data_IF_933536534037
#
_entry.id   IF_933536534037
#
_cell.length_a   1.000
_cell.length_b   1.000
_cell.length_c   1.000
_cell.angle_alpha   90.00
_cell.angle_beta   90.00
_cell.angle_gamma   90.00
#
_symmetry.space_group_name_H-M   'P 1'
#
loop_
_entity.id
_entity.type
_entity.pdbx_description
1 polymer ?
#
# COMPACT_ATOMS: atom_id res chain seq x y z
N UNK A 1 12.83 12.64 2.77
CA UNK A 1 12.57 12.08 1.32
C UNK A 1 13.68 10.62 1.22
N UNK A 2 13.31 9.30 0.71
CA UNK A 2 14.60 8.43 0.69
C UNK A 2 14.66 8.98 -0.47
N UNK A 3 16.13 9.45 -1.04
CA UNK A 3 17.26 10.14 -2.02
C UNK A 3 17.09 8.35 -2.95
N UNK A 4 17.51 7.25 -2.60
CA UNK A 4 18.11 6.29 -3.43
C UNK A 4 16.41 6.39 -4.15
N UNK A 5 15.28 5.87 -3.51
CA UNK A 5 13.87 5.94 -4.06
C UNK A 5 13.66 6.88 -5.34
N UNK A 6 13.73 8.31 -4.16
CA UNK A 6 14.23 9.15 -5.57
C UNK A 6 14.73 9.18 -6.87
N UNK A 7 15.39 8.61 -6.88
CA UNK A 7 16.44 8.44 -8.05
C UNK A 7 15.90 7.02 -8.88
N UNK A 8 15.05 6.21 -8.37
CA UNK A 8 14.58 4.95 -8.74
C UNK A 8 13.23 5.49 -9.50
N UNK A 9 12.32 6.83 -8.99
CA UNK A 9 11.59 7.41 -9.83
C UNK A 9 11.86 8.25 -10.69
N UNK A 10 13.31 8.39 -10.84
CA UNK A 10 13.69 9.08 -11.89
C UNK A 10 13.08 10.85 -11.26
N UNK A 11 13.58 11.20 -10.18
CA UNK A 11 12.73 12.56 -9.34
C UNK A 11 13.79 13.28 -9.52
N UNK A 12 14.03 14.16 -10.06
CA UNK A 12 15.16 15.26 -10.44
C UNK A 12 14.90 15.81 -8.66
N UNK A 13 16.65 16.40 -8.10
CA UNK A 13 16.30 17.03 -6.44
C UNK A 13 15.76 18.39 -6.85
N UNK A 14 15.74 19.14 -7.45
CA UNK A 14 14.93 20.48 -7.53
C UNK A 14 13.60 20.05 -7.35
N UNK A 15 13.10 19.42 -7.85
CA UNK A 15 11.98 18.85 -7.52
C UNK A 15 11.35 18.47 -6.39
N UNK A 16 12.18 17.62 -5.41
CA UNK A 16 12.33 16.83 -4.47
C UNK A 16 12.21 18.15 -3.31
N UNK A 17 13.44 19.41 -3.53
CA UNK A 17 13.51 19.83 -2.43
C UNK A 17 12.35 21.02 -2.61
N UNK A 18 11.41 20.90 -3.99
CA UNK A 18 10.14 22.27 -4.04
C UNK A 18 8.95 22.04 -3.19
N UNK A 19 8.60 22.97 -3.29
CA UNK A 19 6.85 23.36 -2.57
C UNK A 19 5.70 22.42 -3.63
N UNK A 20 6.18 22.75 -4.61
CA UNK A 20 5.45 21.66 -5.40
C UNK A 20 5.50 19.95 -5.30
N UNK A 21 6.71 19.25 -5.33
CA UNK A 21 6.78 18.44 -4.66
C UNK A 21 6.18 18.01 -3.24
N UNK A 22 6.03 18.86 -2.08
CA UNK A 22 5.57 18.90 -1.11
C UNK A 22 4.06 18.88 -0.67
N UNK A 23 3.44 19.52 -1.91
CA UNK A 23 1.71 19.95 -2.20
C UNK A 23 1.51 18.30 -2.60
N UNK A 24 2.08 17.82 -3.71
CA UNK A 24 1.68 16.90 -3.95
C UNK A 24 1.55 15.41 -3.75
N UNK A 25 2.61 15.21 -2.91
CA UNK A 25 3.26 13.60 -2.17
C UNK A 25 2.37 14.34 -0.39
N UNK A 26 1.93 15.77 -0.25
CA UNK A 26 1.42 15.72 0.82
C UNK A 26 -0.59 15.55 0.29
N UNK A 27 -0.88 15.41 -0.73
CA UNK A 27 -2.08 15.30 -1.37
C UNK A 27 -3.57 16.63 -1.34
N UNK A 28 -2.23 17.56 -1.04
CA UNK A 28 -2.86 19.26 -1.10
C UNK A 28 -3.07 19.68 -2.69
N UNK A 29 -2.51 18.83 -3.92
CA UNK A 29 -2.24 19.08 -5.14
C UNK A 29 -2.40 17.89 -6.21
N UNK A 30 -3.56 17.64 -6.88
CA UNK A 30 -3.99 16.87 -7.71
C UNK A 30 -2.88 16.52 -9.14
N UNK A 31 -2.49 15.79 -9.68
CA UNK A 31 -1.47 15.67 -10.67
C UNK A 31 -2.47 15.41 -11.98
N UNK A 32 -2.19 16.57 -13.14
CA UNK A 32 -3.09 16.49 -14.20
C UNK A 32 -2.83 14.97 -14.78
N UNK A 33 -4.26 14.59 -15.45
CA UNK A 33 -3.78 13.22 -15.42
C UNK A 33 -3.94 11.91 -14.89
N UNK A 34 -4.10 12.62 -13.53
CA UNK A 34 -4.13 11.19 -11.83
C UNK A 34 -5.44 11.18 -11.61
N UNK A 35 -5.98 10.07 -11.41
CA UNK A 35 -7.03 10.18 -10.93
C UNK A 35 -7.11 8.68 -9.16
N UNK A 36 -7.02 10.02 -8.53
CA UNK A 36 -7.03 8.81 -6.85
C UNK A 36 -7.78 8.39 -6.51
N UNK A 37 -8.24 6.94 -5.88
CA UNK A 37 -9.01 6.53 -5.48
C UNK A 37 -8.44 5.34 -4.05
N UNK A 38 -9.19 5.33 -3.35
CA UNK A 38 -8.75 4.22 -2.38
C UNK A 38 -9.42 2.57 -2.71
N UNK A 39 -8.61 1.28 -2.56
CA UNK A 39 -8.98 0.14 -2.70
C UNK A 39 -10.03 -0.04 -1.92
N UNK A 40 -10.90 -1.06 -2.57
CA UNK A 40 -11.75 -1.67 -2.05
C UNK A 40 -11.53 -3.27 -2.01
N UNK A 41 -11.37 -4.11 -0.74
CA UNK A 41 -11.03 -5.34 -0.41
C UNK A 41 -11.61 -6.07 0.51
N UNK A 42 -12.56 -7.47 0.88
CA UNK A 42 -12.74 -8.21 1.69
C UNK A 42 -11.32 -8.60 3.01
N UNK A 43 -12.03 -9.32 3.69
CA UNK A 43 -10.76 -10.33 4.26
C UNK A 43 -11.32 -11.38 5.29
N UNK A 44 -10.51 -11.70 5.77
CA UNK A 44 -10.40 -12.77 6.79
C UNK A 44 -9.60 -12.49 8.01
N UNK A 45 -10.10 -11.61 8.98
CA UNK A 45 -9.62 -11.28 10.15
C UNK A 45 -9.50 -12.52 10.81
N UNK A 46 -7.76 -13.20 11.31
CA UNK A 46 -7.80 -13.68 12.60
C UNK A 46 -8.66 -15.20 12.24
N UNK A 47 -8.74 -15.33 10.98
CA UNK A 47 -9.99 -16.69 10.81
C UNK A 47 -11.57 -16.62 10.60
N UNK A 48 -12.12 -14.94 10.73
CA UNK A 48 -13.48 -14.53 10.73
C UNK A 48 -13.23 -13.67 9.46
N UNK A 49 -14.38 -14.31 8.85
CA UNK A 49 -15.08 -13.32 7.36
C UNK A 49 -15.08 -12.11 7.94
N UNK A 50 -14.72 -10.54 8.15
CA UNK A 50 -14.84 -9.49 8.34
C UNK A 50 -15.57 -8.89 7.19
N UNK A 51 -16.02 -9.38 5.96
CA UNK A 51 -16.84 -8.64 4.97
C UNK A 51 -16.34 -7.62 4.08
N UNK A 52 -16.50 -6.63 3.83
CA UNK A 52 -16.07 -5.13 2.76
C UNK A 52 -15.68 -4.71 3.52
N UNK A 53 -14.14 -4.30 3.19
CA UNK A 53 -12.88 -3.85 3.61
C UNK A 53 -12.66 -2.58 2.73
N UNK A 54 -11.79 -1.81 3.08
CA UNK A 54 -11.11 -0.84 2.20
C UNK A 54 -9.70 -0.03 2.89
N UNK A 55 -9.16 0.75 1.91
CA UNK A 55 -8.35 1.63 2.90
C UNK A 55 -8.68 2.96 3.30
N UNK A 56 -9.12 2.71 4.62
CA UNK A 56 -9.58 3.61 5.49
C UNK A 56 -9.11 5.06 5.56
N UNK A 57 -7.50 4.68 5.42
CA UNK A 57 -6.81 5.67 5.44
C UNK A 57 -5.53 5.70 4.36
N UNK A 58 -5.42 5.30 3.32
CA UNK A 58 -5.00 4.92 1.85
C UNK A 58 -5.37 5.70 0.57
N UNK A 59 -5.17 5.95 -0.11
CA UNK A 59 -5.10 6.40 -0.75
C UNK A 59 -3.87 6.62 -2.40
N UNK A 60 -4.47 5.51 -2.95
CA UNK A 60 -3.58 5.77 -4.33
C UNK A 60 -3.79 6.66 -5.32
N UNK A 61 -2.88 7.48 -5.35
CA UNK A 61 -2.31 9.08 -5.91
C UNK A 61 -2.65 8.79 -7.41
N UNK A 62 -1.46 7.16 -8.16
CA UNK A 62 -1.42 7.41 -9.41
C UNK A 62 -0.23 6.62 -9.40
N UNK A 63 0.07 6.48 -10.63
CA UNK A 63 1.78 5.82 -10.71
C UNK A 63 2.60 6.52 -11.51
N UNK A 64 3.70 6.23 -11.00
CA UNK A 64 5.19 7.31 -11.99
C UNK A 64 5.85 5.70 -12.51
N UNK A 65 6.02 6.25 -14.35
CA UNK A 65 6.81 4.86 -14.73
C UNK A 65 8.43 5.75 -14.98
N UNK A 66 9.22 5.18 -14.97
CA UNK A 66 10.68 5.18 -15.32
C UNK A 66 11.60 3.98 -15.37
N UNK A 67 12.34 3.80 -16.27
CA UNK A 67 13.29 2.74 -16.69
C UNK A 67 12.29 1.27 -17.62
N UNK A 68 11.32 1.86 -17.88
CA UNK A 68 9.92 0.68 -18.01
C UNK A 68 9.69 -0.25 -17.13
N UNK A 69 9.32 0.77 -15.83
CA UNK A 69 8.52 0.14 -14.56
C UNK A 69 7.48 1.12 -13.98
N UNK A 70 6.81 0.48 -13.85
CA UNK A 70 5.78 1.26 -12.81
C UNK A 70 5.75 0.81 -11.93
N UNK A 71 5.26 2.74 -10.92
CA UNK A 71 5.50 2.22 -9.60
C UNK A 71 4.63 2.92 -9.56
N UNK A 72 3.17 2.27 -8.18
CA UNK A 72 2.16 2.91 -7.44
C UNK A 72 2.45 3.84 -6.36
N UNK A 73 2.12 5.00 -6.79
CA UNK A 73 2.45 6.02 -5.44
C UNK A 73 0.69 5.98 -4.49
N UNK A 74 1.09 6.01 -3.08
CA UNK A 74 0.02 5.70 -2.04
C UNK A 74 0.14 6.62 -1.46
N UNK A 75 -0.61 7.91 -0.77
CA UNK A 75 -0.56 8.57 0.30
C UNK A 75 -1.12 7.81 1.73
N UNK A 76 -0.65 7.79 2.82
CA UNK A 76 -1.52 7.17 3.94
C UNK A 76 -1.10 8.25 4.83
N UNK A 77 -2.45 8.55 5.67
CA UNK A 77 -2.85 9.48 6.01
C UNK A 77 -3.32 10.85 5.34
N UNK A 78 -3.57 10.92 4.78
CA UNK A 78 -3.87 12.06 3.53
C UNK A 78 -5.31 12.83 3.57
N UNK A 79 -5.81 11.90 4.73
CA UNK A 79 -7.39 12.35 4.60
C UNK A 79 -8.86 11.14 4.46
N UNK A 80 -9.73 11.12 4.75
CA UNK A 80 -10.79 10.54 4.46
C UNK A 80 -10.75 9.29 3.12
N UNK A 81 -11.93 8.48 3.36
CA UNK A 81 -12.07 7.57 2.02
C UNK A 81 -13.48 7.05 2.12
N UNK A 82 -13.97 6.91 1.24
CA UNK A 82 -15.75 6.01 1.84
C UNK A 82 -15.17 5.07 2.56
N UNK A 83 -13.47 4.26 2.94
CA UNK A 83 -14.02 3.18 3.46
C UNK A 83 -13.16 3.84 4.71
N UNK A 84 -13.45 5.08 5.55
CA UNK A 84 -12.71 5.36 6.93
C UNK A 84 -13.71 4.88 7.89
N UNK A 85 -15.20 4.43 7.30
CA UNK A 85 -16.25 4.16 8.62
C UNK A 85 -16.32 5.55 9.21
N UNK A 86 -15.89 5.30 10.73
CA UNK A 86 -15.98 6.18 11.25
C UNK A 86 -14.92 7.05 11.73
N UNK A 87 -13.51 7.13 11.09
CA UNK A 87 -12.18 7.36 11.33
C UNK A 87 -11.71 8.40 10.66
N UNK A 88 -10.96 9.38 11.02
CA UNK A 88 -10.56 10.31 10.32
C UNK A 88 -9.69 10.18 8.99
N UNK A 89 -9.31 9.25 8.69
CA UNK A 89 -8.64 8.77 7.20
C UNK A 89 -6.87 9.34 7.52
N UNK A 90 -6.69 9.98 8.79
CA UNK A 90 -5.24 10.53 9.28
C UNK A 90 -4.73 9.83 9.90
N UNK A 91 -3.24 9.87 10.12
CA UNK A 91 -1.95 9.20 10.64
C UNK A 91 -1.22 10.03 11.47
N UNK A 92 -0.65 9.44 12.60
CA UNK A 92 -0.11 10.42 12.98
C UNK A 92 1.41 10.32 12.90
N UNK A 93 2.24 11.07 13.13
CA UNK A 93 3.99 11.33 13.11
C UNK A 93 4.29 9.96 13.84
N UNK A 94 4.32 9.66 15.38
CA UNK A 94 4.85 8.93 16.00
C UNK A 94 4.56 7.24 15.03
N UNK A 95 3.27 6.99 14.26
CA UNK A 95 3.08 5.57 13.36
C UNK A 95 3.98 5.53 12.25
N UNK A 96 3.93 7.01 11.39
CA UNK A 96 4.26 7.46 9.94
C UNK A 96 5.66 6.91 10.46
N UNK A 97 6.70 7.62 11.16
CA UNK A 97 7.99 7.22 11.81
C UNK A 97 8.56 6.03 11.61
N UNK A 98 7.85 5.09 12.49
CA UNK A 98 8.21 3.65 12.36
C UNK A 98 7.62 3.29 11.06
N UNK A 99 6.56 3.35 10.41
CA UNK A 99 6.22 3.02 9.09
C UNK A 99 6.95 3.29 7.69
N UNK A 100 7.73 4.45 7.80
CA UNK A 100 8.98 4.71 6.95
C UNK A 100 9.73 4.55 7.30
N UNK A 101 10.92 4.07 8.71
CA UNK A 101 11.62 3.38 9.06
C UNK A 101 11.86 2.11 8.64
N UNK A 102 10.73 1.65 9.04
CA UNK A 102 10.90 0.32 8.95
C UNK A 102 10.59 -0.54 7.83
N UNK A 103 10.01 0.51 6.40
CA UNK A 103 10.36 0.06 5.33
C UNK A 103 11.06 -0.07 4.92
N UNK A 104 11.91 1.43 4.72
CA UNK A 104 13.84 1.60 3.94
C UNK A 104 13.92 0.70 4.58
N UNK A 105 14.52 0.10 6.24
CA UNK A 105 15.24 -0.59 6.53
C UNK A 105 15.28 -2.06 6.31
N UNK A 106 13.57 -2.79 5.78
CA UNK A 106 13.12 -3.98 5.41
C UNK A 106 13.83 -3.98 4.15
N UNK A 107 13.47 -3.02 2.59
CA UNK A 107 14.29 -2.94 1.84
C UNK A 107 15.85 -3.00 1.69
N UNK A 108 16.93 -2.74 2.37
CA UNK A 108 18.10 -2.38 2.77
C UNK A 108 18.59 -4.23 3.73
N UNK A 109 17.63 -4.60 4.12
CA UNK A 109 18.18 -6.13 4.81
C UNK A 109 17.76 -6.53 3.34
N UNK A 110 17.71 -6.41 2.24
CA UNK A 110 16.75 -7.38 1.30
C UNK A 110 16.00 -8.23 1.61
N UNK A 111 14.26 -7.63 2.39
CA UNK A 111 13.08 -8.31 2.55
C UNK A 111 12.63 -7.45 0.95
N UNK A 112 11.83 -8.28 0.75
CA UNK A 112 10.47 -7.75 -0.26
C UNK A 112 9.81 -6.85 0.49
N UNK A 113 9.70 -5.54 0.15
CA UNK A 113 8.73 -4.78 0.89
C UNK A 113 8.20 -3.44 -0.04
N UNK A 114 7.09 -2.62 0.59
CA UNK A 114 6.91 -1.75 -0.43
C UNK A 114 8.00 -0.84 0.57
N UNK A 115 7.90 0.45 -0.35
CA UNK A 115 8.96 1.77 -0.21
C UNK A 115 8.52 2.80 0.40
N UNK A 116 9.15 3.56 1.20
CA UNK A 116 8.30 5.06 1.40
C UNK A 116 9.30 5.46 0.61
N UNK A 117 8.83 7.12 0.24
CA UNK A 117 9.64 8.01 -0.82
C UNK A 117 9.77 9.16 0.23
N UNK A 118 8.41 9.61 0.99
CA UNK A 118 8.36 10.20 1.67
C UNK A 118 7.58 10.47 2.91
N UNK A 119 8.10 11.28 3.89
CA UNK A 119 7.43 10.80 5.37
C UNK A 119 7.02 12.91 5.43
N UNK A 120 5.57 13.16 5.62
CA UNK A 120 5.42 14.84 5.41
C UNK A 120 4.96 15.03 6.81
N UNK A 121 4.68 16.23 7.74
CA UNK A 121 3.57 16.44 8.73
C UNK A 121 2.80 17.38 7.70
N UNK A 122 1.26 16.78 8.01
CA UNK A 122 -0.19 17.52 7.52
C UNK A 122 -0.39 18.64 8.10
N UNK A 123 0.10 19.44 9.39
CA UNK A 123 -0.23 20.45 10.00
C UNK A 123 -1.14 20.06 11.10
N UNK A 124 -2.00 18.94 10.94
CA UNK A 124 -3.14 18.64 11.79
C UNK A 124 -2.61 18.20 12.87
N UNK A 125 -3.67 18.31 13.80
CA UNK A 125 -3.51 18.12 15.12
C UNK A 125 -4.84 16.67 15.21
N UNK A 126 -4.47 15.44 15.59
CA UNK A 126 -4.97 14.24 15.37
C UNK A 126 -5.53 13.56 17.26
N UNK A 127 -6.69 14.07 17.15
CA UNK A 127 -6.81 13.16 19.00
C UNK A 127 -6.55 11.60 18.74
N UNK A 128 -5.57 11.11 19.59
CA UNK A 128 -5.71 9.62 19.50
C UNK A 128 -5.73 8.99 21.02
N UNK A 129 -6.33 8.34 21.31
CA UNK A 129 -6.22 7.51 22.75
C UNK A 129 -5.62 6.39 22.78
N UNK A 130 -4.17 6.61 22.63
CA UNK A 130 -3.24 5.04 22.30
C UNK A 130 -3.14 4.39 23.18
N UNK A 131 -3.75 4.62 24.17
CA UNK A 131 -3.46 2.97 25.45
C UNK A 131 -4.89 2.64 25.56
N UNK A 132 -6.15 3.47 24.79
CA UNK A 132 -7.37 2.79 25.21
C UNK A 132 -7.44 2.93 26.37
N UNK A 133 -7.51 4.18 27.37
CA UNK A 133 -7.90 4.06 28.42
C UNK A 133 -8.67 4.88 28.74
N UNK A 134 -9.27 5.78 27.82
CA UNK A 134 -9.93 7.07 28.30
C UNK A 134 -9.26 8.50 27.83
N UNK A 135 -8.03 8.34 27.82
CA UNK A 135 -7.15 9.49 27.90
C UNK A 135 -6.81 9.92 26.53
N UNK A 136 -7.61 10.05 25.73
CA UNK A 136 -7.17 10.76 24.07
C UNK A 136 -6.28 12.26 24.65
N UNK A 137 -5.17 12.30 23.49
CA UNK A 137 -4.36 13.11 23.68
C UNK A 137 -4.22 13.54 21.74
N UNK A 138 -4.00 14.85 21.60
CA UNK A 138 -3.52 15.81 20.48
C UNK A 138 -2.39 15.05 19.92
N UNK A 139 -1.73 14.32 18.96
CA UNK A 139 -0.92 14.36 18.48
C UNK A 139 -0.96 14.95 16.95
N UNK A 140 0.63 15.21 16.47
CA UNK A 140 0.74 15.47 15.35
C UNK A 140 0.30 14.51 14.48
N UNK A 141 0.07 15.23 13.33
CA UNK A 141 -0.75 14.11 12.12
C UNK A 141 0.53 14.05 10.67
N UNK A 142 0.92 13.20 10.04
CA UNK A 142 1.41 13.30 9.22
C UNK A 142 1.40 12.20 8.18
N UNK A 143 1.94 12.22 7.10
CA UNK A 143 1.93 11.62 5.63
C UNK A 143 2.85 10.47 5.02
N UNK A 144 2.50 9.60 4.67
CA UNK A 144 3.94 8.65 4.23
C UNK A 144 2.97 8.20 2.96
N UNK A 145 4.30 8.90 1.88
CA UNK A 145 4.42 8.38 0.28
C UNK A 145 4.63 7.13 0.20
N UNK A 146 4.09 6.26 -0.05
CA UNK A 146 4.55 4.47 -0.08
C UNK A 146 4.51 4.69 -1.42
N UNK A 147 5.42 3.91 -2.11
CA UNK A 147 6.02 3.28 -3.46
C UNK A 147 5.90 1.96 -3.49
N UNK A 148 5.49 1.52 -4.41
CA UNK A 148 5.34 -0.53 -4.83
C UNK A 148 5.06 -0.64 -6.06
N UNK A 149 5.15 -1.15 -7.19
CA UNK A 149 4.92 -1.81 -8.34
C UNK A 149 3.13 -2.24 -7.99
N UNK A 150 2.67 -2.62 -7.01
CA UNK A 150 1.10 -3.16 -6.71
C UNK A 150 1.14 -2.21 -5.48
N UNK A 151 -0.67 -2.21 -5.11
CA UNK A 151 -1.03 -2.31 -3.82
C UNK A 151 -2.01 -3.35 -3.57
N UNK A 152 -2.35 -4.37 -4.65
CA UNK A 152 -2.86 -5.65 -4.78
C UNK A 152 -3.10 -6.45 -3.34
N UNK A 153 -3.73 -6.74 -2.82
CA UNK A 153 -4.31 -8.09 -1.82
C UNK A 153 -4.66 -8.89 -1.50
N UNK A 154 -4.33 -10.39 -1.63
CA UNK A 154 -6.04 -11.19 -1.31
C UNK A 154 -7.08 -10.99 -1.29
N UNK A 155 -7.44 -10.09 -0.26
CA UNK A 155 -8.86 -9.14 -0.10
C UNK A 155 -9.37 -8.41 -1.21
N UNK A 156 -8.60 -7.82 -2.40
CA UNK A 156 -9.43 -7.58 -3.47
C UNK A 156 -9.47 -9.31 -4.73
N UNK A 157 -9.10 -10.16 -4.12
CA UNK A 157 -9.67 -11.42 -5.40
C UNK A 157 -10.60 -11.81 -4.55
N UNK A 158 -10.24 -11.95 -2.95
CA UNK A 158 -11.34 -12.69 -1.96
C UNK A 158 -12.72 -11.94 -2.05
N UNK A 159 -12.65 -10.55 -2.04
CA UNK A 159 -14.05 -9.80 -1.84
C UNK A 159 -15.29 -10.22 -3.43
N UNK A 160 -14.40 -10.34 -4.21
CA UNK A 160 -15.13 -11.09 -5.50
C UNK A 160 -15.96 -12.53 -5.47
N UNK A 161 -14.82 -13.24 -4.78
CA UNK A 161 -15.31 -14.83 -4.67
C UNK A 161 -16.27 -14.70 -3.37
N UNK A 162 -16.14 -14.22 -2.49
CA UNK A 162 -16.90 -14.07 -1.68
C UNK A 162 -18.62 -13.57 -1.95
N UNK A 163 -18.62 -12.95 -3.13
CA UNK A 163 -19.70 -12.48 -3.53
C UNK A 163 -20.22 -13.02 -4.82
N UNK A 164 -19.50 -13.89 -5.16
CA UNK A 164 -19.55 -15.24 -6.32
C UNK A 164 -19.63 -14.30 -7.41
N UNK A 165 -18.75 -13.02 -7.55
CA UNK A 165 -18.79 -12.49 -9.26
C UNK A 165 -17.72 -13.30 -9.91
N UNK A 166 -17.49 -13.86 -10.25
CA UNK A 166 -16.59 -14.48 -10.98
C UNK A 166 -16.07 -13.97 -12.28
N UNK A 167 -16.71 -13.16 -13.06
CA UNK A 167 -16.57 -11.88 -13.72
C UNK A 167 -15.47 -11.51 -13.84
N UNK A 168 -15.77 -10.11 -12.25
CA UNK A 168 -15.16 -9.82 -11.86
C UNK A 168 -13.78 -9.82 -11.32
N UNK A 169 -13.96 -11.36 -10.57
CA UNK A 169 -13.12 -12.06 -10.03
C UNK A 169 -11.97 -12.33 -11.48
N UNK A 170 -12.13 -12.88 -12.34
CA UNK A 170 -11.61 -13.33 -13.80
C UNK A 170 -11.01 -12.32 -14.47
N UNK A 171 -11.53 -10.83 -14.40
CA UNK A 171 -11.56 -9.54 -14.92
C UNK A 171 -10.18 -9.04 -13.84
N UNK A 172 -10.17 -9.01 -12.55
CA UNK A 172 -8.95 -8.65 -11.57
C UNK A 172 -7.55 -9.53 -11.90
N UNK A 173 -7.86 -10.99 -12.37
CA UNK A 173 -6.94 -11.95 -12.19
C UNK A 173 -5.70 -12.08 -13.83
N UNK A 174 -6.87 -11.55 -14.44
CA UNK A 174 -6.29 -11.09 -15.81
C UNK A 174 -5.23 -10.07 -16.16
N UNK A 175 -5.94 -8.64 -15.75
CA UNK A 175 -5.20 -7.51 -14.84
C UNK A 175 -4.05 -8.05 -14.20
N UNK A 176 -3.87 -8.72 -13.21
CA UNK A 176 -2.89 -8.90 -12.89
C UNK A 176 -1.60 -9.55 -13.10
N UNK A 177 -1.86 -10.59 -14.06
CA UNK A 177 -1.51 -11.45 -14.52
C UNK A 177 -0.53 -10.52 -16.02
N UNK A 178 -1.22 -10.08 -16.81
CA UNK A 178 -0.96 -9.05 -17.53
C UNK A 178 0.16 -8.03 -17.43
N UNK A 179 -0.07 -7.34 -15.94
CA UNK A 179 0.72 -6.85 -15.83
C UNK A 179 1.79 -6.41 -14.49
N UNK A 180 1.47 -7.74 -14.13
CA UNK A 180 2.31 -8.28 -12.61
C UNK A 180 3.21 -9.57 -13.27
N UNK A 181 2.44 -10.24 -13.81
CA UNK A 181 2.89 -11.33 -14.06
C UNK A 181 3.11 -11.94 -15.43
N UNK A 182 3.24 -10.86 -16.55
CA UNK A 182 3.39 -11.00 -17.91
C UNK A 182 4.09 -12.41 -18.40
N UNK A 183 5.51 -12.69 -17.85
CA UNK A 183 6.29 -13.80 -18.05
C UNK A 183 5.65 -14.73 -18.08
N UNK A 184 4.02 -15.08 -17.40
CA UNK A 184 3.59 -16.65 -17.33
C UNK A 184 2.22 -16.46 -18.73
N UNK A 185 2.62 -16.10 -19.29
CA UNK A 185 1.53 -15.92 -20.80
C UNK A 185 0.45 -15.24 -20.75
N UNK A 186 -0.21 -16.17 -21.45
CA UNK A 186 -1.68 -14.95 -21.56
C UNK A 186 -2.80 -16.03 -20.95
N UNK A 187 -4.00 -15.51 -20.33
CA UNK A 187 -4.83 -15.87 -20.02
C UNK A 187 -5.16 -17.18 -20.32
N UNK A 188 -4.95 -18.74 -19.20
CA UNK A 188 -5.26 -20.06 -19.89
C UNK A 188 -5.45 -20.40 -18.59
N UNK A 189 -5.90 -21.48 -18.29
CA UNK A 189 -6.16 -22.71 -17.28
C UNK A 189 -5.03 -22.82 -16.40
N UNK A 190 -3.70 -23.30 -17.13
CA UNK A 190 -2.59 -23.39 -17.20
C UNK A 190 -2.08 -22.24 -16.32
N UNK A 191 -2.38 -21.01 -17.37
CA UNK A 191 -1.31 -19.70 -16.69
C UNK A 191 -1.91 -18.86 -15.29
N UNK A 192 -3.54 -19.87 -15.11
CA UNK A 192 -4.10 -19.20 -13.75
C UNK A 192 -3.44 -20.07 -12.62
N UNK A 193 -3.04 -21.59 -13.09
CA UNK A 193 -2.52 -22.49 -12.02
C UNK A 193 -0.83 -22.22 -11.33
N UNK A 194 -0.41 -21.74 -12.78
CA UNK A 194 0.77 -21.16 -13.10
C UNK A 194 1.42 -20.28 -11.76
N UNK A 195 0.62 -18.97 -12.13
CA UNK A 195 0.03 -18.11 -11.50
C UNK A 195 0.00 -18.10 -9.64
N UNK A 196 -1.30 -18.82 -9.38
CA UNK A 196 -1.62 -19.66 -7.91
C UNK A 196 0.04 -20.29 -7.10
N UNK A 197 0.38 -20.75 -7.76
CA UNK A 197 2.08 -21.52 -7.71
C UNK A 197 3.06 -20.54 -7.47
N UNK A 198 3.52 -19.65 -8.26
CA UNK A 198 4.47 -18.34 -7.97
C UNK A 198 3.83 -17.37 -6.64
N UNK A 199 2.41 -17.21 -6.34
CA UNK A 199 2.19 -16.49 -6.05
C UNK A 199 2.20 -17.33 -4.38
N UNK A 200 2.07 -18.61 -4.50
CA UNK A 200 2.54 -19.20 -3.42
C UNK A 200 3.79 -19.02 -3.19
N UNK A 201 4.74 -19.61 -3.41
CA UNK A 201 6.18 -19.79 -3.90
C UNK A 201 6.91 -18.33 -3.33
N UNK A 202 6.26 -16.96 -3.58
CA UNK A 202 6.72 -15.57 -3.04
C UNK A 202 6.23 -15.49 -1.80
N UNK A 203 5.04 -16.15 -1.36
CA UNK A 203 4.61 -15.71 0.18
C UNK A 203 5.26 -16.25 1.16
N UNK A 204 5.91 -17.98 0.36
CA UNK A 204 6.97 -18.27 1.20
C UNK A 204 8.39 -17.98 1.34
N UNK A 205 8.64 -17.47 0.24
CA UNK A 205 9.95 -16.65 0.14
C UNK A 205 10.01 -15.10 0.97
N UNK A 206 8.87 -14.68 0.87
CA UNK A 206 8.77 -13.42 2.01
C UNK A 206 8.91 -13.79 3.27
N UNK A 207 8.16 -14.97 4.28
CA UNK A 207 8.11 -15.34 5.32
C UNK A 207 9.84 -15.98 5.77
N UNK A 208 10.10 -16.43 4.73
CA UNK A 208 11.70 -17.16 4.74
C UNK A 208 12.28 -15.81 5.09
N UNK A 209 12.70 -14.48 4.35
CA UNK A 209 12.86 -13.66 4.70
C UNK A 209 12.57 -12.95 6.19
N UNK A 210 11.40 -12.72 6.08
CA UNK A 210 11.61 -12.35 7.58
C UNK A 210 11.78 -12.75 8.49
N UNK A 211 11.81 -14.26 8.53
CA UNK A 211 12.22 -15.29 9.66
C UNK A 211 13.82 -14.95 9.72
N UNK A 212 14.39 -14.78 8.67
CA UNK A 212 16.04 -14.19 8.45
C UNK A 212 16.75 -13.28 9.20
N UNK A 213 15.60 -12.07 9.16
CA UNK A 213 15.84 -10.98 10.11
C UNK A 213 15.23 -11.01 11.15
N UNK A 214 14.75 -11.77 11.74
CA UNK A 214 14.03 -11.70 13.28
C UNK A 214 12.64 -11.23 13.49
N UNK A 215 11.73 -11.02 12.17
CA UNK A 215 10.60 -10.21 11.82
C UNK A 215 9.85 -11.82 12.17
N UNK A 216 9.00 -11.20 12.94
CA UNK A 216 7.19 -11.40 12.59
C UNK A 216 6.09 -11.15 12.57
N UNK A 217 5.15 -10.89 11.74
CA UNK A 217 4.72 -10.54 11.47
C UNK A 217 3.15 -10.15 12.66
N UNK A 218 2.73 -11.36 12.93
CA UNK A 218 2.07 -11.90 13.77
C UNK A 218 0.57 -11.74 13.50
N UNK A 219 0.45 -10.83 12.12
CA UNK A 219 -1.58 -10.36 11.74
C UNK A 219 -1.72 -10.80 10.01
N UNK A 220 -0.95 -12.13 9.78
CA UNK A 220 -1.51 -12.20 7.75
C UNK A 220 -2.82 -12.34 7.55
N UNK A 221 -3.26 -11.30 7.66
CA UNK A 221 -4.65 -11.73 7.53
C UNK A 221 -4.71 -11.11 5.88
N UNK A 222 -5.62 -11.76 5.06
CA UNK A 222 -6.01 -11.37 3.89
C UNK A 222 -6.34 -10.51 3.12
N UNK A 223 -6.61 -9.14 4.36
CA UNK A 223 -6.54 -7.51 3.76
C UNK A 223 -5.34 -7.34 4.09
N UNK A 224 -4.08 -7.76 5.13
CA UNK A 224 -3.06 -7.47 4.87
C UNK A 224 -1.99 -7.12 3.49
#
# INVERSE_FOLDING_TARGET
VSPELADTLGLEKDFIDSAEFLNIFSGNKIVEGSTPYAMCYGGHQFGSWAGQLGDGRAINFGEIENDNKSWVIQLKGAGETPYSRSADGLAVLRSSIREYLCSEAMFHLGVPTTRALSLALSGDQVLRDVMYDGNPAYEKGAIVTRVSPSFLRFGNFQIFSARQDEKSLKTLVDYTLKHHFSHLGSPSKETYIAFFKEVSQSTLDMIIHWQRVGFVHGVMNTDN
#
